data_IF_834086533705
#
_entry.id   IF_834086533705
#
_cell.length_a   1.000
_cell.length_b   1.000
_cell.length_c   1.000
_cell.angle_alpha   90.00
_cell.angle_beta   90.00
_cell.angle_gamma   90.00
#
_symmetry.space_group_name_H-M   'P 1'
#
loop_
_entity.id
_entity.type
_entity.pdbx_description
1 polymer ?
#
# COMPACT_ATOMS: atom_id res chain seq x y z
N UNK A 1 9.12 -20.09 8.49
CA UNK A 1 7.32 -20.09 8.04
C UNK A 1 7.37 -21.15 6.92
N UNK A 2 6.60 -21.88 6.35
CA UNK A 2 6.47 -22.09 5.03
C UNK A 2 5.84 -21.36 4.28
N UNK A 3 6.23 -21.63 2.99
CA UNK A 3 5.32 -20.94 1.91
C UNK A 3 3.62 -20.38 1.89
N UNK A 4 2.96 -21.58 2.59
CA UNK A 4 1.92 -21.93 2.80
C UNK A 4 1.24 -21.23 3.96
N UNK A 5 2.24 -20.69 5.28
CA UNK A 5 2.00 -19.51 6.06
C UNK A 5 1.73 -18.08 5.41
N UNK A 6 2.65 -17.73 4.45
CA UNK A 6 2.91 -16.51 4.01
C UNK A 6 1.92 -16.10 2.97
N UNK A 7 1.46 -17.29 2.19
CA UNK A 7 0.20 -17.38 1.54
C UNK A 7 -1.16 -16.68 2.28
N UNK A 8 -1.53 -17.42 3.57
CA UNK A 8 -2.63 -17.39 4.71
C UNK A 8 -2.54 -16.19 4.77
N UNK A 9 -1.29 -15.69 5.42
CA UNK A 9 -1.33 -14.22 6.08
C UNK A 9 -1.45 -12.75 4.71
N UNK A 10 -0.95 -13.51 3.92
CA UNK A 10 -0.98 -12.05 2.67
C UNK A 10 -3.29 -12.44 2.26
N UNK A 11 -3.32 -13.48 1.85
CA UNK A 11 -4.76 -13.67 1.53
C UNK A 11 -5.86 -13.28 2.88
N UNK A 12 -5.62 -13.15 4.25
CA UNK A 12 -6.53 -13.29 5.33
C UNK A 12 -6.34 -11.48 5.19
N UNK A 13 -5.24 -10.64 4.61
CA UNK A 13 -5.91 -9.01 4.77
C UNK A 13 -6.38 -8.97 3.82
N UNK A 14 -7.17 -9.46 2.64
CA UNK A 14 -7.57 -9.29 1.76
C UNK A 14 -9.00 -8.72 1.89
N UNK A 15 -9.12 -7.39 1.89
CA UNK A 15 -10.84 -7.37 1.44
C UNK A 15 -10.92 -6.42 0.14
N UNK A 16 -12.63 -6.78 -0.55
CA UNK A 16 -12.93 -6.14 -1.63
C UNK A 16 -13.57 -5.27 -1.49
N UNK A 17 -13.52 -4.40 -1.96
CA UNK A 17 -14.36 -3.02 -2.08
C UNK A 17 -14.84 -2.44 -3.58
N UNK A 18 -15.59 -1.96 -3.44
CA UNK A 18 -16.44 -1.38 -4.71
C UNK A 18 -15.92 0.01 -4.13
N UNK A 19 -15.38 0.66 -5.26
CA UNK A 19 -15.85 2.47 -5.83
C UNK A 19 -16.89 2.96 -5.16
N UNK A 20 -16.90 3.90 -4.70
CA UNK A 20 -18.17 5.21 -4.48
C UNK A 20 -18.66 5.65 -5.61
N UNK A 21 -19.50 6.27 -6.25
CA UNK A 21 -19.79 7.34 -7.33
C UNK A 21 -18.52 8.21 -7.51
N UNK A 22 -18.20 8.80 -6.69
CA UNK A 22 -17.03 9.68 -6.56
C UNK A 22 -15.46 8.95 -6.73
N UNK A 23 -15.72 7.43 -7.26
CA UNK A 23 -14.33 6.82 -7.63
C UNK A 23 -13.28 6.54 -5.87
N UNK A 24 -14.16 7.15 -4.69
CA UNK A 24 -13.32 6.70 -3.68
C UNK A 24 -13.60 4.88 -2.88
N UNK A 25 -12.38 4.80 -2.59
CA UNK A 25 -11.93 3.35 -2.06
C UNK A 25 -12.00 3.65 0.04
N UNK A 26 -12.85 2.93 0.42
CA UNK A 26 -12.62 2.77 2.08
C UNK A 26 -11.29 2.16 2.13
N UNK A 27 -10.39 2.12 2.58
CA UNK A 27 -9.70 1.18 3.49
C UNK A 27 -10.39 0.94 4.61
N UNK A 28 -10.13 -0.31 4.77
CA UNK A 28 -10.54 -1.04 6.45
C UNK A 28 -9.88 -0.72 7.25
N UNK A 29 -10.20 -0.37 8.94
CA UNK A 29 -9.14 0.03 9.74
C UNK A 29 -8.09 -1.07 9.93
N UNK A 30 -8.71 -1.84 10.36
CA UNK A 30 -7.13 -3.26 10.67
C UNK A 30 -6.01 -2.97 9.59
N UNK A 31 -6.38 -2.87 8.27
CA UNK A 31 -5.49 -2.88 7.12
C UNK A 31 -4.68 -1.90 7.42
N UNK A 32 -5.45 -0.08 7.72
CA UNK A 32 -4.54 1.03 8.39
C UNK A 32 -3.63 0.48 9.21
N UNK A 33 -4.12 -0.16 10.14
CA UNK A 33 -3.38 0.19 11.25
C UNK A 33 -2.07 -0.87 10.87
N UNK A 34 -2.47 -2.46 10.35
CA UNK A 34 -1.39 -2.97 9.92
C UNK A 34 0.03 -2.54 8.91
N UNK A 35 -0.51 -1.14 8.73
CA UNK A 35 0.37 -0.48 7.45
C UNK A 35 0.95 0.82 7.88
N UNK A 36 0.48 1.40 9.50
CA UNK A 36 0.95 2.33 9.97
C UNK A 36 0.15 3.98 9.38
N UNK A 37 -0.83 3.89 8.49
CA UNK A 37 -1.74 4.70 8.29
C UNK A 37 -2.53 5.62 9.07
N UNK A 38 -1.80 6.83 9.17
CA UNK A 38 -2.21 7.57 10.21
C UNK A 38 -3.09 8.76 10.05
N UNK A 39 -2.81 9.57 8.49
CA UNK A 39 -3.31 10.81 7.98
C UNK A 39 -3.06 10.69 6.74
N UNK A 40 -1.52 10.66 6.03
CA UNK A 40 -1.28 10.73 4.34
C UNK A 40 -1.39 9.45 4.17
N UNK A 41 -1.57 9.27 2.93
CA UNK A 41 -1.03 8.85 2.21
C UNK A 41 -0.60 8.79 0.88
N UNK A 42 0.50 7.81 0.48
CA UNK A 42 0.93 8.04 -1.11
C UNK A 42 0.32 6.86 -2.00
N UNK A 43 -0.06 7.62 -3.14
CA UNK A 43 -0.34 6.16 -4.09
C UNK A 43 0.72 6.15 -5.15
N UNK A 44 0.93 4.68 -5.78
CA UNK A 44 2.43 4.67 -6.26
C UNK A 44 2.02 3.61 -7.45
N UNK A 45 2.19 3.66 -8.35
CA UNK A 45 1.18 3.05 -9.84
C UNK A 45 2.32 2.09 -10.53
N UNK A 46 1.94 1.06 -10.16
CA UNK A 46 3.25 -0.16 -10.82
C UNK A 46 2.11 -0.83 -11.93
N UNK A 47 1.84 -0.27 -12.87
CA UNK A 47 0.90 -0.89 -14.26
C UNK A 47 0.11 -1.26 -13.89
N UNK A 48 -0.17 -2.81 -13.39
CA UNK A 48 -1.56 -3.55 -13.45
C UNK A 48 -2.52 -3.63 -11.75
N UNK A 49 -1.56 -2.74 -10.99
CA UNK A 49 -1.87 -2.26 -10.03
C UNK A 49 -1.32 -0.87 -8.91
N UNK A 50 -1.83 -0.73 -7.86
CA UNK A 50 -1.64 0.58 -7.51
C UNK A 50 -1.46 0.22 -6.01
N UNK A 51 -0.12 0.35 -5.33
CA UNK A 51 0.26 0.39 -4.11
C UNK A 51 -0.29 1.79 -3.45
N UNK A 52 -0.82 1.65 -2.07
CA UNK A 52 -0.74 2.32 -1.22
C UNK A 52 0.06 2.36 0.00
N UNK A 53 0.51 3.69 0.39
CA UNK A 53 1.95 3.19 1.64
C UNK A 53 1.49 4.95 2.14
N UNK A 54 2.05 4.51 3.64
CA UNK A 54 1.68 5.70 4.62
C UNK A 54 3.19 6.53 4.43
N UNK A 55 2.85 7.63 3.98
CA UNK A 55 3.40 8.57 3.44
C UNK A 55 4.67 8.76 4.42
N UNK A 56 5.36 8.40 5.44
CA UNK A 56 6.40 8.02 6.63
C UNK A 56 7.55 7.41 6.47
N UNK A 57 6.70 6.17 6.20
CA UNK A 57 7.40 5.09 5.37
C UNK A 57 7.58 5.22 3.98
N UNK A 58 6.76 5.74 2.88
CA UNK A 58 7.22 6.06 1.86
C UNK A 58 8.59 6.67 1.37
N UNK A 59 8.44 7.77 2.51
CA UNK A 59 9.34 9.05 2.46
C UNK A 59 11.25 8.50 2.80
N UNK A 60 10.74 7.34 4.27
CA UNK A 60 11.90 6.28 4.58
C UNK A 60 12.43 5.53 3.68
N UNK A 61 11.42 4.58 2.72
CA UNK A 61 11.88 3.97 1.57
C UNK A 61 12.63 5.06 0.44
N UNK A 62 12.15 6.02 -0.09
CA UNK A 62 12.77 6.70 -0.79
C UNK A 62 14.40 7.08 -0.30
N UNK A 63 14.30 7.43 0.88
CA UNK A 63 15.33 8.24 1.62
C UNK A 63 16.32 6.93 1.49
N UNK A 64 15.88 5.40 1.42
CA UNK A 64 17.01 4.29 1.64
C UNK A 64 17.32 4.03 0.36
N UNK A 65 16.71 4.08 -0.79
CA UNK A 65 16.68 3.68 -2.46
C UNK A 65 16.77 4.76 -3.04
N UNK A 66 17.70 6.02 -2.60
CA UNK A 66 17.93 7.29 -3.47
C UNK A 66 18.50 7.26 -4.95
N UNK A 67 19.01 6.25 -4.82
CA UNK A 67 19.99 5.95 -6.03
C UNK A 67 18.75 5.06 -7.12
N UNK A 68 17.75 5.01 -7.07
CA UNK A 68 17.17 4.14 -7.78
C UNK A 68 16.01 4.60 -8.81
N UNK A 69 15.73 6.14 -8.13
CA UNK A 69 14.27 6.81 -8.41
C UNK A 69 15.01 7.49 -9.82
N UNK A 70 14.46 7.00 -11.07
CA UNK A 70 14.28 7.47 -12.46
C UNK A 70 13.08 8.33 -12.21
N UNK A 71 13.73 9.51 -12.70
CA UNK A 71 12.52 10.53 -13.09
C UNK A 71 12.04 10.37 -14.03
N UNK A 72 10.79 10.11 -14.10
CA UNK A 72 10.03 9.86 -15.37
C UNK A 72 8.94 11.33 -15.35
N UNK A 73 10.12 12.50 -15.95
CA UNK A 73 9.44 13.42 -16.57
C UNK A 73 8.42 12.95 -18.04
#
# INVERSE_FOLDING_TARGET
VTARDMRRRITSSVSVSTPDKGGRVAIPLKLRESVGIKKEVVSVGMGDFIEIWAKEEWDKYLAEHDDDIVDFE
#
